data_IF_494986444035
#
_entry.id   IF_494986444035
#
_cell.length_a   1.000
_cell.length_b   1.000
_cell.length_c   1.000
_cell.angle_alpha   90.00
_cell.angle_beta   90.00
_cell.angle_gamma   90.00
#
_symmetry.space_group_name_H-M   'P 1'
#
loop_
_entity.id
_entity.type
_entity.pdbx_description
1 polymer ?
#
# COMPACT_ATOMS: atom_id res chain seq x y z
N UNK A 1 -35.76 -68.16 41.17
CA UNK A 1 -35.65 -66.92 41.01
C UNK A 1 -33.93 -66.66 41.42
N UNK A 2 -33.45 -65.99 40.39
CA UNK A 2 -33.30 -64.98 38.99
C UNK A 2 -32.84 -65.06 37.92
N UNK A 3 -33.11 -65.32 36.84
CA UNK A 3 -32.34 -65.19 35.54
C UNK A 3 -31.61 -64.22 34.69
N UNK A 4 -30.51 -63.86 34.80
CA UNK A 4 -29.88 -62.87 34.53
C UNK A 4 -29.87 -62.85 33.19
N UNK A 5 -30.54 -62.00 32.52
CA UNK A 5 -30.33 -61.88 30.89
C UNK A 5 -29.06 -60.87 30.60
N UNK A 6 -28.26 -61.63 29.87
CA UNK A 6 -26.98 -61.28 29.53
C UNK A 6 -27.69 -60.55 28.40
N UNK A 7 -27.70 -58.59 28.40
CA UNK A 7 -27.63 -57.83 27.19
C UNK A 7 -26.36 -57.93 26.43
N UNK A 8 -26.52 -58.44 25.14
CA UNK A 8 -25.46 -57.99 24.12
C UNK A 8 -25.46 -56.54 23.56
N UNK A 9 -24.48 -55.80 23.77
CA UNK A 9 -24.08 -55.14 23.56
C UNK A 9 -23.65 -54.85 22.26
N UNK A 10 -23.89 -55.24 20.62
CA UNK A 10 -23.12 -54.76 19.92
C UNK A 10 -22.18 -53.91 19.67
N UNK A 11 -21.26 -53.91 19.32
CA UNK A 11 -19.87 -53.33 18.98
C UNK A 11 -20.39 -52.72 17.52
N UNK A 12 -21.07 -51.58 17.16
CA UNK A 12 -20.33 -50.85 15.73
C UNK A 12 -18.87 -50.89 15.37
N UNK A 13 -18.82 -51.76 14.55
CA UNK A 13 -17.13 -51.83 13.68
C UNK A 13 -17.38 -50.44 13.08
N UNK A 14 -16.35 -49.60 13.71
CA UNK A 14 -15.60 -48.71 12.46
C UNK A 14 -15.76 -49.24 10.83
N UNK A 15 -16.78 -48.71 10.22
CA UNK A 15 -16.46 -48.52 8.57
C UNK A 15 -15.43 -48.17 8.42
N UNK A 16 -14.44 -48.62 7.67
CA UNK A 16 -13.42 -48.55 7.22
C UNK A 16 -13.77 -47.67 5.54
N UNK A 17 -12.78 -46.39 5.81
CA UNK A 17 -13.15 -45.65 4.97
C UNK A 17 -13.33 -45.66 3.28
N UNK A 18 -14.17 -45.72 2.52
CA UNK A 18 -14.03 -46.15 1.27
C UNK A 18 -12.76 -46.45 0.26
N UNK A 19 -12.48 -46.96 -0.07
CA UNK A 19 -11.26 -47.20 -1.07
C UNK A 19 -10.96 -45.55 -2.00
N UNK A 20 -11.57 -45.60 -2.28
CA UNK A 20 -11.41 -44.11 -2.82
C UNK A 20 -10.71 -42.67 -2.33
N UNK A 21 -11.23 -42.83 -0.46
CA UNK A 21 -10.78 -41.67 0.15
C UNK A 21 -9.17 -41.69 0.15
N UNK A 22 -8.98 -42.94 -0.05
CA UNK A 22 -6.78 -43.03 0.76
C UNK A 22 -6.41 -42.64 -0.87
N UNK A 23 -7.20 -42.39 -2.09
CA UNK A 23 -6.61 -41.55 -2.95
C UNK A 23 -6.55 -40.66 -2.91
N UNK A 24 -7.56 -39.69 -2.43
CA UNK A 24 -7.75 -38.18 -2.45
C UNK A 24 -6.68 -37.48 -2.08
N UNK A 25 -5.64 -37.50 -0.96
CA UNK A 25 -4.33 -36.75 -0.59
C UNK A 25 -2.94 -36.79 -1.88
N UNK A 26 -3.13 -38.09 -2.31
CA UNK A 26 -2.28 -38.45 -3.52
C UNK A 26 -2.72 -37.94 -4.80
N UNK A 27 -3.71 -38.00 -5.49
CA UNK A 27 -4.39 -37.11 -6.12
C UNK A 27 -3.84 -35.58 -6.21
N UNK A 28 -4.63 -35.20 -4.85
CA UNK A 28 -4.50 -33.51 -4.31
C UNK A 28 -2.68 -33.29 -4.48
N UNK A 29 -1.77 -33.89 -4.02
CA UNK A 29 -0.49 -34.33 -4.08
C UNK A 29 0.16 -33.51 -5.60
N UNK A 30 -0.73 -34.42 -6.70
CA UNK A 30 -0.14 -34.87 -7.86
C UNK A 30 -0.60 -33.31 -8.60
N UNK A 31 -1.41 -33.19 -8.24
CA UNK A 31 -2.18 -31.96 -8.68
C UNK A 31 -1.55 -30.37 -8.89
N UNK A 32 -0.88 -30.12 -7.25
CA UNK A 32 0.06 -29.30 -6.32
C UNK A 32 1.35 -29.48 -7.41
N UNK A 33 1.65 -30.47 -7.56
CA UNK A 33 2.83 -30.79 -8.35
C UNK A 33 2.75 -30.33 -9.70
N UNK A 34 1.86 -30.74 -10.48
CA UNK A 34 1.84 -30.66 -11.95
C UNK A 34 1.43 -28.56 -12.19
N UNK A 35 0.96 -28.28 -10.97
CA UNK A 35 0.56 -26.65 -10.69
C UNK A 35 2.13 -25.93 -10.89
N UNK A 36 2.32 -26.33 -9.68
CA UNK A 36 3.85 -25.57 -9.51
C UNK A 36 5.15 -26.05 -10.20
N UNK A 37 4.74 -26.80 -11.26
CA UNK A 37 5.62 -26.99 -12.20
C UNK A 37 5.23 -26.55 -13.72
N UNK A 38 4.07 -25.84 -13.71
CA UNK A 38 3.25 -25.26 -14.26
C UNK A 38 4.24 -23.72 -14.53
N UNK A 39 3.29 -23.23 -13.36
CA UNK A 39 3.94 -21.82 -12.63
C UNK A 39 5.66 -21.57 -12.77
N UNK A 40 6.56 -22.87 -12.42
CA UNK A 40 7.69 -22.53 -12.78
C UNK A 40 8.23 -22.15 -14.19
N UNK A 41 7.76 -22.79 -15.40
CA UNK A 41 7.92 -22.90 -16.35
C UNK A 41 7.53 -21.24 -17.35
N UNK A 42 6.77 -20.86 -16.26
CA UNK A 42 6.49 -19.40 -16.47
C UNK A 42 7.78 -18.30 -15.87
N UNK A 43 8.17 -18.54 -15.79
CA UNK A 43 9.11 -17.79 -14.57
C UNK A 43 11.07 -17.67 -15.17
N UNK A 44 10.85 -18.81 -15.67
CA UNK A 44 12.07 -19.64 -16.23
C UNK A 44 12.60 -19.85 -17.16
N UNK A 45 13.51 -19.67 -17.93
CA UNK A 45 14.17 -20.42 -19.34
C UNK A 45 15.05 -21.14 -18.80
N UNK A 46 15.40 -22.31 -20.00
CA UNK A 46 16.60 -22.72 -19.79
C UNK A 46 17.35 -22.56 -20.69
N UNK A 47 18.53 -22.12 -20.64
CA UNK A 47 19.34 -22.14 -21.91
C UNK A 47 20.62 -23.36 -21.85
N UNK A 48 21.09 -23.06 -23.15
CA UNK A 48 21.76 -24.44 -23.75
C UNK A 48 22.68 -25.00 -22.64
N UNK A 49 23.01 -24.43 -21.96
CA UNK A 49 24.31 -25.00 -21.32
C UNK A 49 23.42 -25.45 -19.90
N UNK A 50 22.36 -25.72 -20.13
CA UNK A 50 21.49 -25.80 -18.64
C UNK A 50 21.36 -25.09 -17.87
N UNK A 51 21.88 -24.37 -18.00
CA UNK A 51 21.56 -22.66 -16.63
C UNK A 51 19.97 -22.30 -16.74
N UNK A 52 19.58 -21.79 -15.84
CA UNK A 52 18.04 -21.47 -15.90
C UNK A 52 18.19 -19.87 -15.87
N UNK A 53 17.48 -19.04 -16.31
CA UNK A 53 17.50 -17.36 -16.33
C UNK A 53 16.16 -17.18 -16.18
N UNK A 54 15.82 -16.34 -15.66
CA UNK A 54 14.65 -15.11 -15.57
C UNK A 54 14.07 -15.33 -16.84
N UNK A 55 12.74 -15.54 -17.18
CA UNK A 55 12.09 -15.57 -18.18
C UNK A 55 12.39 -13.78 -18.69
N UNK A 56 12.54 -13.19 -19.69
CA UNK A 56 12.81 -12.22 -20.20
C UNK A 56 11.65 -10.80 -20.29
N UNK A 57 10.54 -11.18 -20.22
CA UNK A 57 9.47 -10.59 -20.08
C UNK A 57 9.19 -9.68 -19.01
N UNK A 58 9.76 -10.99 -17.43
CA UNK A 58 9.77 -10.43 -16.27
C UNK A 58 10.89 -9.52 -15.81
N UNK A 59 12.28 -9.90 -16.48
CA UNK A 59 12.90 -9.10 -16.26
C UNK A 59 13.08 -7.66 -17.12
N UNK A 60 12.03 -7.41 -18.16
CA UNK A 60 11.97 -5.74 -18.55
C UNK A 60 10.76 -5.21 -17.67
N UNK A 61 10.17 -6.31 -17.69
CA UNK A 61 8.75 -5.96 -15.96
C UNK A 61 9.49 -5.07 -15.14
N UNK A 62 10.27 -5.76 -14.34
CA UNK A 62 11.41 -5.66 -13.30
C UNK A 62 12.34 -3.98 -13.65
N UNK A 63 12.73 -4.03 -14.86
CA UNK A 63 13.26 -2.89 -15.33
C UNK A 63 12.58 -1.46 -16.00
N UNK A 64 11.10 -1.84 -16.22
CA UNK A 64 10.10 -0.99 -16.30
C UNK A 64 9.86 0.01 -15.37
N UNK A 65 9.83 -1.47 -14.25
CA UNK A 65 9.33 -0.96 -12.70
C UNK A 65 10.48 -0.16 -12.16
N UNK A 66 11.29 -0.08 -12.41
CA UNK A 66 12.91 0.91 -11.90
C UNK A 66 13.03 1.99 -12.06
N UNK A 67 12.83 1.85 -13.32
CA UNK A 67 13.03 3.29 -14.44
C UNK A 67 11.59 4.46 -14.07
N UNK A 68 10.69 3.67 -13.80
CA UNK A 68 9.30 4.76 -12.98
C UNK A 68 10.29 5.24 -11.54
N UNK A 69 10.81 4.69 -10.93
CA UNK A 69 11.21 5.26 -9.50
C UNK A 69 12.37 5.85 -9.67
N UNK A 70 12.95 6.46 -10.76
CA UNK A 70 13.99 7.46 -11.34
C UNK A 70 13.17 8.43 -11.60
N UNK A 71 12.06 8.56 -12.18
CA UNK A 71 11.01 10.03 -12.07
C UNK A 71 10.11 10.10 -11.06
N UNK A 72 10.49 10.63 -10.11
CA UNK A 72 9.56 10.89 -9.46
C UNK A 72 9.13 12.51 -8.91
N UNK A 73 8.16 13.25 -8.36
CA UNK A 73 8.20 14.28 -7.99
C UNK A 73 7.60 14.49 -6.59
N UNK A 74 8.02 15.28 -6.08
CA UNK A 74 8.49 16.07 -4.48
C UNK A 74 7.04 17.30 -4.99
N UNK A 75 5.53 17.36 -4.73
CA UNK A 75 4.93 18.55 -4.34
C UNK A 75 4.25 18.85 -2.88
N UNK A 76 3.45 20.33 -3.27
CA UNK A 76 3.12 20.74 -2.24
C UNK A 76 1.36 21.44 -2.98
N UNK A 77 0.40 20.61 -2.00
CA UNK A 77 -0.51 21.33 -2.03
C UNK A 77 -0.99 22.55 -1.31
N UNK A 78 -1.52 23.37 -1.78
CA UNK A 78 -1.50 24.89 -1.41
C UNK A 78 -2.77 25.62 -1.26
N UNK A 79 -3.81 26.18 -0.50
CA UNK A 79 -4.80 26.59 -0.22
C UNK A 79 -4.80 27.62 -1.66
N UNK A 80 -5.62 27.46 -2.31
CA UNK A 80 -5.98 28.18 -3.31
C UNK A 80 -6.67 29.83 -3.28
N UNK A 81 -7.67 29.70 -2.15
CA UNK A 81 -8.53 30.67 -1.81
C UNK A 81 -8.13 30.83 -0.07
N UNK A 82 -8.19 32.06 0.11
CA UNK A 82 -8.36 32.11 1.88
C UNK A 82 -9.95 31.28 2.23
N UNK A 83 -9.65 30.05 3.65
CA UNK A 83 -10.46 29.98 4.10
C UNK A 83 -10.49 28.65 4.83
N UNK A 84 -11.83 27.66 5.40
CA UNK A 84 -11.98 26.83 5.86
C UNK A 84 -11.29 25.40 5.26
N UNK A 85 -10.52 24.89 5.90
CA UNK A 85 -9.80 23.64 4.83
C UNK A 85 -9.89 22.54 5.88
N UNK A 86 -10.42 21.17 5.40
CA UNK A 86 -9.80 19.81 6.43
C UNK A 86 -8.66 19.94 6.59
N UNK A 87 -8.92 19.45 8.45
CA UNK A 87 -7.47 19.29 9.25
C UNK A 87 -7.87 17.79 9.69
N UNK A 88 -7.30 17.16 9.41
CA UNK A 88 -7.14 15.45 9.62
C UNK A 88 -7.16 15.57 11.01
N UNK A 89 -6.23 15.86 11.74
CA UNK A 89 -5.35 16.24 13.19
C UNK A 89 -5.73 17.36 14.20
N UNK A 90 -6.73 18.29 13.61
CA UNK A 90 -7.61 19.63 14.34
C UNK A 90 -8.64 19.15 15.18
N UNK A 91 -8.60 18.96 16.42
CA UNK A 91 -9.87 19.34 17.15
C UNK A 91 -11.06 19.03 16.50
N UNK A 92 -11.55 20.53 15.63
CA UNK A 92 -12.54 21.08 15.32
C UNK A 92 -12.65 20.04 13.39
N UNK A 93 -11.41 19.48 13.63
CA UNK A 93 -11.88 18.91 12.04
C UNK A 93 -11.07 19.90 10.66
N UNK A 94 -11.24 20.92 10.66
CA UNK A 94 -10.85 22.50 10.01
C UNK A 94 -10.04 22.91 10.52
N UNK A 95 -8.72 23.89 9.93
CA UNK A 95 -8.30 24.93 9.97
C UNK A 95 -8.37 25.96 9.25
N UNK A 96 -8.20 27.47 9.79
CA UNK A 96 -8.04 28.48 8.21
C UNK A 96 -6.71 28.45 7.84
N UNK A 97 -6.57 28.56 6.51
CA UNK A 97 -5.61 28.81 5.59
C UNK A 97 -5.63 29.69 4.89
N UNK A 98 -4.59 30.79 4.79
CA UNK A 98 -4.49 31.73 3.51
C UNK A 98 -4.66 31.22 2.42
N UNK A 99 -4.41 32.43 1.40
CA UNK A 99 -4.40 31.59 0.04
C UNK A 99 -2.63 31.58 0.13
N UNK A 100 -2.24 30.45 -0.30
CA UNK A 100 -1.10 30.08 -0.80
C UNK A 100 -0.09 29.23 0.52
N UNK A 101 -0.92 29.41 1.73
CA UNK A 101 -0.51 28.66 2.74
C UNK A 101 -0.73 27.01 2.27
N UNK A 102 0.20 26.24 2.70
CA UNK A 102 0.58 24.86 2.58
C UNK A 102 -0.60 24.04 3.52
N UNK A 103 -1.54 22.88 2.67
CA UNK A 103 -2.26 22.30 3.21
C UNK A 103 -1.54 20.77 3.43
N UNK A 104 -0.65 20.52 2.64
CA UNK A 104 -0.24 18.81 2.37
C UNK A 104 1.02 19.11 1.43
N UNK A 105 2.36 18.37 1.64
CA UNK A 105 3.67 17.88 0.79
C UNK A 105 2.90 16.25 0.56
N UNK A 106 4.14 15.90 -0.21
CA UNK A 106 3.67 14.44 -1.12
C UNK A 106 4.58 14.50 -1.90
N UNK A 107 4.99 13.09 -2.33
CA UNK A 107 5.28 12.40 -3.30
C UNK A 107 4.34 11.83 -4.39
N UNK A 108 5.02 11.69 -5.47
CA UNK A 108 4.16 11.28 -6.69
C UNK A 108 5.15 10.54 -7.93
N UNK A 109 5.11 9.31 -8.35
CA UNK A 109 5.99 9.16 -9.37
C UNK A 109 5.31 8.47 -10.39
N UNK A 110 3.95 9.47 -10.52
CA UNK A 110 2.66 9.49 -11.71
C UNK A 110 2.03 10.77 -11.32
N UNK A 111 2.92 12.04 -10.97
CA UNK A 111 1.74 13.22 -11.11
C UNK A 111 0.68 13.70 -11.69
N UNK A 112 0.47 12.98 -12.80
CA UNK A 112 -0.79 13.69 -13.90
C UNK A 112 -1.40 12.82 -13.16
N UNK A 113 -1.65 11.60 -12.77
CA UNK A 113 -2.90 10.83 -12.58
C UNK A 113 -2.98 10.55 -10.44
N UNK A 114 -2.33 11.40 -9.51
CA UNK A 114 -2.25 11.57 -8.14
C UNK A 114 -3.73 12.19 -8.11
N UNK A 115 -3.90 13.44 -8.92
CA UNK A 115 -5.11 13.99 -7.85
C UNK A 115 -5.80 14.38 -9.43
N UNK A 116 -7.16 14.25 -9.33
CA UNK A 116 -7.99 14.60 -10.24
C UNK A 116 -8.07 16.07 -10.43
N UNK A 117 -8.00 16.28 -11.48
CA UNK A 117 -8.31 18.05 -11.34
C UNK A 117 -9.67 18.57 -10.92
N UNK A 118 -10.54 17.91 -10.83
CA UNK A 118 -12.17 18.05 -10.52
C UNK A 118 -11.88 18.09 -8.61
N UNK A 119 -11.07 16.90 -8.44
CA UNK A 119 -10.89 16.87 -6.85
C UNK A 119 -9.95 18.21 -5.99
N UNK A 120 -9.12 18.68 -6.81
CA UNK A 120 -8.38 19.82 -6.25
C UNK A 120 -9.18 21.30 -6.66
N UNK A 121 -10.14 21.01 -7.15
CA UNK A 121 -11.33 22.70 -7.74
C UNK A 121 -11.70 21.92 -6.01
N UNK A 122 -12.74 20.88 -5.93
CA UNK A 122 -13.61 20.58 -4.94
C UNK A 122 -13.26 21.11 -3.47
N UNK A 123 -11.80 20.52 -3.27
CA UNK A 123 -10.94 20.84 -2.38
C UNK A 123 -10.61 22.45 -2.38
N UNK A 124 -10.28 23.05 -2.99
CA UNK A 124 -9.80 24.45 -3.64
C UNK A 124 -7.79 24.84 -3.01
N UNK A 125 -7.55 23.30 -3.49
CA UNK A 125 -6.10 23.18 -4.00
C UNK A 125 -5.09 23.65 -5.01
N UNK A 126 -4.41 23.93 -4.48
CA UNK A 126 -3.30 23.75 -6.06
C UNK A 126 -2.46 22.74 -5.45
N UNK A 127 -2.42 22.38 -6.54
CA UNK A 127 -0.96 21.45 -6.92
C UNK A 127 0.27 22.13 -7.39
N UNK A 128 1.44 22.04 -6.90
CA UNK A 128 2.82 23.08 -6.88
C UNK A 128 3.81 22.11 -6.89
N UNK A 129 4.77 21.41 -7.52
CA UNK A 129 5.76 20.73 -8.08
C UNK A 129 6.66 21.37 -7.13
N UNK A 130 7.74 20.97 -6.57
CA UNK A 130 8.61 21.53 -5.85
C UNK A 130 10.14 20.83 -6.55
N UNK A 131 10.36 19.81 -6.73
CA UNK A 131 11.07 18.83 -7.18
C UNK A 131 11.66 17.86 -7.85
N UNK A 132 11.83 17.24 -9.09
CA UNK A 132 11.79 16.13 -9.59
C UNK A 132 13.00 15.28 -9.64
N UNK A 133 13.38 13.86 -9.05
CA UNK A 133 13.88 13.21 -8.95
C UNK A 133 13.94 11.42 -9.12
N UNK A 134 14.61 11.14 -8.14
CA UNK A 134 14.31 9.60 -8.27
C UNK A 134 13.62 9.99 -6.78
N UNK A 135 12.92 8.53 -6.47
CA UNK A 135 11.99 8.26 -5.35
C UNK A 135 12.46 8.31 -4.07
N UNK A 136 14.12 7.98 -4.09
CA UNK A 136 14.99 8.32 -2.70
C UNK A 136 14.93 9.92 -2.28
N UNK A 137 15.48 10.55 -3.60
CA UNK A 137 15.90 12.08 -3.37
C UNK A 137 14.19 12.53 -3.28
N UNK A 138 13.08 12.33 -3.60
CA UNK A 138 12.04 13.09 -3.65
C UNK A 138 11.09 12.38 -1.95
N UNK A 139 11.34 11.08 -1.49
CA UNK A 139 11.10 10.64 -0.16
C UNK A 139 12.09 11.47 0.87
N UNK A 140 13.23 11.65 0.57
CA UNK A 140 14.02 12.49 1.79
C UNK A 140 13.57 14.06 1.88
N UNK A 141 13.38 14.62 0.59
CA UNK A 141 12.44 15.82 0.56
C UNK A 141 11.43 16.01 1.34
N UNK A 142 10.43 15.31 1.13
CA UNK A 142 9.25 15.29 1.38
C UNK A 142 9.29 14.95 3.00
N UNK A 143 9.74 14.10 3.77
CA UNK A 143 10.22 14.12 5.06
C UNK A 143 11.23 15.19 5.47
N UNK A 144 11.84 15.71 5.07
CA UNK A 144 12.23 17.07 5.75
C UNK A 144 11.43 18.20 5.70
N UNK A 145 10.69 18.66 4.57
CA UNK A 145 9.21 19.51 4.05
C UNK A 145 8.40 19.10 5.65
N UNK A 146 7.77 17.90 5.74
CA UNK A 146 6.97 17.79 7.29
C UNK A 146 7.56 18.15 8.53
N UNK A 147 8.53 17.33 8.12
CA UNK A 147 9.48 17.60 9.54
C UNK A 147 9.84 19.10 9.89
N UNK A 148 9.74 20.18 8.74
CA UNK A 148 9.96 21.52 8.94
C UNK A 148 8.60 22.43 9.14
N UNK A 149 7.67 21.99 9.20
CA UNK A 149 6.45 22.71 9.12
C UNK A 149 6.50 23.22 10.66
N UNK A 150 6.63 22.49 11.55
CA UNK A 150 5.54 23.20 12.91
C UNK A 150 7.05 24.83 13.03
N UNK A 151 7.94 24.86 12.44
CA UNK A 151 8.51 26.15 12.29
C UNK A 151 8.61 26.94 11.25
N UNK A 152 7.45 26.54 10.39
CA UNK A 152 7.29 27.25 8.86
C UNK A 152 6.49 28.44 9.30
N UNK A 153 6.43 29.92 8.23
CA UNK A 153 6.04 30.90 8.83
C UNK A 153 4.87 30.94 9.40
N UNK A 154 3.98 30.73 8.28
CA UNK A 154 2.00 30.33 8.80
C UNK A 154 1.59 29.69 9.99
N UNK A 155 2.57 29.11 10.04
CA UNK A 155 2.31 28.21 11.43
C UNK A 155 2.57 29.18 12.31
N UNK A 156 3.86 29.68 12.36
CA UNK A 156 4.14 30.29 13.42
C UNK A 156 3.32 31.75 13.61
N UNK A 157 2.30 31.74 12.43
CA UNK A 157 1.49 33.09 12.84
C UNK A 157 0.28 32.97 13.45
N UNK A 158 -0.02 31.44 13.65
CA UNK A 158 -1.44 30.85 14.52
C UNK A 158 -1.35 30.83 16.03
N UNK A 159 -2.17 31.40 16.50
CA UNK A 159 -2.11 31.34 18.15
C UNK A 159 -1.39 30.01 18.96
N UNK A 160 -0.66 30.14 19.86
CA UNK A 160 0.35 28.83 20.12
C UNK A 160 -0.32 27.50 20.24
N UNK A 161 -1.86 27.96 20.87
CA UNK A 161 -2.53 26.47 20.96
C UNK A 161 -3.40 25.92 19.33
N UNK A 162 -2.85 26.53 18.35
CA UNK A 162 -3.27 26.16 17.53
C UNK A 162 -2.49 25.83 16.03
N UNK A 163 -1.06 25.94 16.47
CA UNK A 163 0.03 25.64 15.68
C UNK A 163 -0.16 24.20 15.62
N UNK A 164 0.43 23.58 14.47
CA UNK A 164 0.13 22.42 14.04
C UNK A 164 1.79 21.67 14.08
N UNK A 165 1.74 20.22 14.21
CA UNK A 165 2.77 19.63 13.97
C UNK A 165 3.22 19.55 12.75
N UNK A 166 2.13 19.09 11.85
CA UNK A 166 2.33 18.84 10.28
C UNK A 166 1.68 19.48 9.77
N UNK A 167 1.81 19.74 8.35
CA UNK A 167 0.50 20.16 7.78
C UNK A 167 -0.78 19.63 7.90
N UNK A 168 -2.32 20.29 7.84
CA UNK A 168 -3.07 20.01 8.32
C UNK A 168 -3.53 18.90 7.68
N UNK A 169 -3.43 18.77 5.59
CA UNK A 169 -3.88 17.20 4.79
C UNK A 169 -3.33 16.37 5.84
N UNK A 170 -2.97 16.09 6.24
CA UNK A 170 -2.25 15.41 7.09
C UNK A 170 -2.61 14.14 7.71
N UNK A 171 -2.70 12.63 7.40
CA UNK A 171 -3.83 12.09 8.30
C UNK A 171 -3.01 11.62 9.87
N UNK A 172 -1.33 10.96 9.76
CA UNK A 172 -0.76 10.73 10.89
C UNK A 172 0.08 11.37 11.16
N UNK A 173 1.22 11.68 12.60
CA UNK A 173 2.54 12.13 12.81
C UNK A 173 3.43 11.70 12.30
N UNK A 174 3.49 9.96 12.32
CA UNK A 174 4.14 8.83 12.45
C UNK A 174 4.41 8.85 10.49
N UNK A 175 5.74 9.38 10.48
CA UNK A 175 6.59 8.70 8.74
C UNK A 175 6.21 7.55 8.79
N UNK A 176 6.11 6.76 7.45
CA UNK A 176 5.88 5.61 6.71
C UNK A 176 7.57 5.33 6.36
#
# INVERSE_FOLDING_TARGET
>A
MIAYKKNTKQEKKASSPPPFIQYLPIAIGVFLAVFLAYNWRDYVVQRQDGSYVVHPERKDEAEREKEKLEDCQTYKLIARESGWYMCYLCRRGVCYLNAGEVWKYGMSCSPETRYKPDWLQQMNLKYVPVFNGSWEECRVLEIELIRDYPIHPENLKRPQSLRLPIPPGHKSIKMK
#
